data_IF_373400825798
#
_entry.id   IF_373400825798
#
_cell.length_a   1.000
_cell.length_b   1.000
_cell.length_c   1.000
_cell.angle_alpha   90.00
_cell.angle_beta   90.00
_cell.angle_gamma   90.00
#
_symmetry.space_group_name_H-M   'P 1'
#
loop_
_entity.id
_entity.type
_entity.pdbx_description
1 polymer ?
#
# COMPACT_ATOMS: atom_id res chain seq x y z
N UNK A 1 20.23 63.22 1.40
CA UNK A 1 20.42 62.36 0.47
C UNK A 1 21.04 61.26 0.62
N UNK A 2 20.17 59.73 1.54
CA UNK A 2 20.47 58.52 1.69
C UNK A 2 19.46 57.85 2.35
N UNK A 3 18.82 57.56 1.38
CA UNK A 3 17.35 56.10 1.58
C UNK A 3 18.26 55.01 1.88
N UNK A 4 18.37 54.72 3.13
CA UNK A 4 19.27 53.48 3.44
C UNK A 4 18.15 52.83 3.87
N UNK A 5 17.93 51.33 2.75
CA UNK A 5 16.76 50.37 2.67
C UNK A 5 16.68 49.55 3.67
N UNK A 6 15.76 49.57 4.48
CA UNK A 6 15.84 48.44 5.65
C UNK A 6 15.22 47.33 5.03
N UNK A 7 16.65 46.62 4.88
CA UNK A 7 15.99 44.96 4.40
C UNK A 7 14.72 44.82 5.31
N UNK A 8 13.47 43.94 4.96
CA UNK A 8 12.68 43.25 5.69
C UNK A 8 13.68 42.05 6.17
N UNK A 9 14.05 41.98 7.32
CA UNK A 9 14.57 40.81 7.36
C UNK A 9 13.35 39.72 7.58
N UNK A 10 13.50 38.22 6.52
CA UNK A 10 12.40 37.41 6.17
C UNK A 10 12.38 36.78 8.00
N UNK A 11 11.38 36.86 8.55
CA UNK A 11 11.63 35.78 10.03
C UNK A 11 11.37 34.67 9.02
N UNK A 12 12.31 33.89 9.47
CA UNK A 12 12.21 32.21 9.59
C UNK A 12 11.30 32.08 10.65
N UNK A 13 10.35 31.05 9.87
CA UNK A 13 8.98 30.20 10.78
C UNK A 13 9.62 29.73 11.93
N UNK A 14 9.35 30.76 13.54
CA UNK A 14 10.21 30.17 14.30
C UNK A 14 9.45 28.67 14.63
N UNK A 15 10.41 27.56 14.44
CA UNK A 15 9.92 26.05 14.49
C UNK A 15 9.05 25.82 16.11
N UNK A 16 7.90 25.98 16.45
CA UNK A 16 7.17 26.03 17.47
C UNK A 16 6.85 24.61 18.13
N UNK A 17 8.00 24.44 18.26
CA UNK A 17 7.93 23.01 19.67
C UNK A 17 7.52 22.00 18.71
N UNK A 18 6.22 22.04 18.16
CA UNK A 18 5.38 21.15 17.73
C UNK A 18 5.83 20.41 16.17
N UNK A 19 6.97 19.64 16.45
CA UNK A 19 7.58 18.89 15.15
C UNK A 19 6.49 17.73 14.92
N UNK A 20 5.51 18.08 14.13
CA UNK A 20 4.78 16.62 13.81
C UNK A 20 5.46 15.87 12.77
N UNK A 21 5.13 14.98 13.37
CA UNK A 21 5.90 13.30 12.73
C UNK A 21 5.41 13.53 11.31
N UNK A 22 4.45 14.08 10.95
CA UNK A 22 3.51 14.12 9.75
C UNK A 22 3.14 15.61 9.32
N UNK A 23 4.04 16.24 8.80
CA UNK A 23 4.07 17.72 8.34
C UNK A 23 2.89 17.69 6.93
N UNK A 24 2.63 16.58 6.45
CA UNK A 24 2.14 16.69 5.17
C UNK A 24 0.45 16.28 5.58
N UNK A 25 0.24 16.06 6.80
CA UNK A 25 -0.89 15.42 7.38
C UNK A 25 -1.57 16.23 8.44
N UNK A 26 -1.62 17.86 8.35
CA UNK A 26 -1.79 18.25 9.55
C UNK A 26 -3.45 18.70 8.65
N UNK A 27 -3.53 18.65 7.44
CA UNK A 27 -5.42 18.69 6.94
C UNK A 27 -6.10 17.52 6.83
N UNK A 28 -6.92 16.59 7.73
CA UNK A 28 -7.40 15.64 8.28
C UNK A 28 -8.06 15.26 6.45
N UNK A 29 -9.03 16.54 5.58
CA UNK A 29 -9.75 16.12 4.30
C UNK A 29 -8.61 16.44 3.16
N UNK A 30 -7.32 16.94 3.48
CA UNK A 30 -6.65 16.92 2.54
C UNK A 30 -5.57 15.23 2.14
N UNK A 31 -5.45 14.98 3.67
CA UNK A 31 -5.01 13.49 3.64
C UNK A 31 -6.14 12.42 3.18
N UNK A 32 -7.19 12.96 3.42
CA UNK A 32 -8.21 11.84 3.00
C UNK A 32 -8.57 11.85 1.69
N UNK A 33 -8.36 13.31 0.69
CA UNK A 33 -8.60 13.36 -0.87
C UNK A 33 -7.16 12.57 -1.07
N UNK A 34 -6.15 12.60 -0.84
CA UNK A 34 -4.82 11.97 -1.42
C UNK A 34 -5.18 10.62 -1.10
N UNK A 35 -5.68 10.27 -0.29
CA UNK A 35 -5.55 8.97 0.31
C UNK A 35 -6.73 8.00 -0.76
N UNK A 36 -7.66 9.04 -1.62
CA UNK A 36 -8.87 8.68 -2.20
C UNK A 36 -8.23 8.81 -3.89
N UNK A 37 -7.37 9.81 -4.10
CA UNK A 37 -6.68 9.81 -5.57
C UNK A 37 -5.73 8.47 -5.28
N UNK A 38 -4.58 7.89 -4.25
CA UNK A 38 -3.75 6.66 -4.25
C UNK A 38 -4.80 5.56 -4.45
N UNK A 39 -6.20 5.62 -4.28
CA UNK A 39 -6.96 4.46 -4.67
C UNK A 39 -7.24 4.56 -6.13
N UNK A 40 -7.81 5.76 -6.33
CA UNK A 40 -7.94 5.98 -7.98
C UNK A 40 -6.64 5.67 -8.77
N UNK A 41 -5.57 5.97 -8.36
CA UNK A 41 -4.07 5.91 -9.17
C UNK A 41 -3.54 4.17 -9.01
N UNK A 42 -3.99 3.62 -8.03
CA UNK A 42 -3.95 2.10 -8.15
C UNK A 42 -4.68 1.21 -8.26
N UNK A 43 -5.90 1.26 -8.84
CA UNK A 43 -7.32 1.08 -9.15
C UNK A 43 -6.44 1.05 -11.17
N UNK A 44 -6.32 2.32 -11.07
CA UNK A 44 -5.91 2.66 -12.89
C UNK A 44 -4.84 1.70 -13.35
N UNK A 45 -3.72 1.66 -11.91
CA UNK A 45 -2.46 1.11 -12.35
C UNK A 45 -2.82 -0.41 -12.77
N UNK A 46 -3.54 -0.91 -11.88
CA UNK A 46 -3.65 -2.01 -11.63
C UNK A 46 -4.60 -3.26 -12.07
N UNK A 47 -5.30 -2.24 -13.19
CA UNK A 47 -6.15 -2.66 -14.00
C UNK A 47 -5.88 -4.11 -14.54
N UNK A 48 -4.57 -4.15 -15.11
CA UNK A 48 -4.15 -5.51 -15.49
C UNK A 48 -3.85 -6.09 -14.13
N UNK A 49 -4.69 -7.21 -13.52
CA UNK A 49 -4.35 -7.46 -12.36
C UNK A 49 -2.73 -7.92 -11.90
N UNK A 50 -2.17 -8.13 -13.03
CA UNK A 50 -0.68 -8.50 -13.11
C UNK A 50 0.30 -7.39 -12.58
N UNK A 51 -0.21 -5.84 -13.18
CA UNK A 51 0.58 -4.60 -12.68
C UNK A 51 -0.17 -4.29 -11.33
N UNK A 52 -0.89 -4.82 -10.23
CA UNK A 52 -1.40 -4.67 -8.81
C UNK A 52 0.03 -4.05 -8.00
N UNK A 53 0.73 -5.02 -7.80
CA UNK A 53 1.72 -5.11 -6.88
C UNK A 53 2.55 -3.62 -7.67
N UNK A 54 3.12 -3.31 -8.49
CA UNK A 54 3.94 -1.96 -9.17
C UNK A 54 2.84 -0.68 -8.98
N UNK A 55 1.58 -0.94 -9.10
CA UNK A 55 0.62 0.17 -8.57
C UNK A 55 0.39 0.39 -6.66
N UNK A 56 0.11 -0.55 -6.34
CA UNK A 56 0.57 -0.36 -4.48
C UNK A 56 1.88 0.26 -4.22
N UNK A 57 3.45 -0.21 -4.79
CA UNK A 57 4.29 -0.11 -4.50
C UNK A 57 4.58 1.39 -4.60
N UNK A 58 4.10 2.01 -5.79
CA UNK A 58 4.18 3.37 -6.77
C UNK A 58 3.36 4.46 -5.85
N UNK A 59 1.86 3.93 -5.47
CA UNK A 59 0.99 4.28 -4.31
C UNK A 59 0.97 4.53 -2.94
N UNK A 60 2.13 3.59 -2.21
CA UNK A 60 2.37 4.19 -1.19
C UNK A 60 4.00 4.64 -1.06
N UNK A 61 4.37 4.49 -1.74
CA UNK A 61 5.86 5.74 -1.93
C UNK A 61 5.05 7.05 -2.31
N UNK A 62 3.99 7.49 -3.26
CA UNK A 62 3.68 8.90 -3.12
C UNK A 62 3.19 9.16 -1.96
N UNK A 63 2.39 7.75 -1.33
CA UNK A 63 1.77 8.67 -0.28
C UNK A 63 2.86 8.90 0.96
N UNK A 64 3.71 8.07 1.45
CA UNK A 64 4.61 8.47 2.31
C UNK A 64 5.28 9.99 1.78
N UNK A 65 5.79 10.50 0.76
CA UNK A 65 6.36 11.43 0.16
C UNK A 65 5.28 12.51 0.90
N UNK A 66 4.18 12.53 0.60
CA UNK A 66 2.80 12.93 1.02
C UNK A 66 2.97 13.60 2.33
N UNK A 67 2.91 12.70 3.16
CA UNK A 67 3.06 12.95 4.53
C UNK A 67 4.11 13.15 5.43
N UNK A 68 5.21 13.15 4.31
CA UNK A 68 6.73 14.26 5.04
C UNK A 68 6.83 15.33 4.54
N UNK A 69 5.60 16.22 3.69
CA UNK A 69 5.29 17.26 3.45
C UNK A 69 6.83 17.47 1.80
N UNK A 70 6.84 16.32 1.38
CA UNK A 70 7.88 16.56 0.32
C UNK A 70 6.80 16.71 -1.08
N UNK A 71 7.73 17.05 -2.20
CA UNK A 71 7.10 17.20 -3.68
C UNK A 71 6.46 15.93 -3.84
N UNK A 72 5.29 15.63 -4.61
CA UNK A 72 4.75 14.51 -4.69
C UNK A 72 3.96 14.90 -6.12
N UNK A 73 4.42 14.91 -6.83
CA UNK A 73 3.76 15.18 -8.70
C UNK A 73 3.74 13.56 -9.21
N UNK A 74 2.54 13.75 -9.93
CA UNK A 74 1.71 12.75 -10.91
C UNK A 74 3.01 12.33 -11.95
N UNK A 75 4.00 13.11 -12.02
CA UNK A 75 4.82 12.33 -13.12
C UNK A 75 5.86 11.31 -12.35
N UNK A 76 6.49 11.93 -10.75
CA UNK A 76 6.74 10.78 -9.86
C UNK A 76 6.47 9.46 -9.74
N UNK A 77 5.20 9.85 -9.94
CA UNK A 77 4.25 8.43 -9.08
C UNK A 77 4.38 7.60 -10.62
N UNK A 78 4.19 7.76 -11.81
CA UNK A 78 4.18 7.28 -12.95
C UNK A 78 6.18 6.43 -13.40
N UNK A 79 6.81 7.23 -12.84
CA UNK A 79 8.30 7.13 -13.05
C UNK A 79 8.82 5.79 -12.19
N UNK A 80 7.80 5.82 -10.74
CA UNK A 80 7.78 5.00 -9.92
C UNK A 80 7.13 3.79 -9.92
N UNK A 81 5.99 3.93 -10.61
CA UNK A 81 5.24 2.67 -11.45
C UNK A 81 5.96 2.01 -12.38
N UNK A 82 6.06 2.84 -13.30
CA UNK A 82 7.27 1.74 -14.88
C UNK A 82 8.25 1.34 -14.16
N UNK A 83 9.05 2.17 -12.99
CA UNK A 83 10.39 1.19 -12.48
C UNK A 83 10.18 -0.16 -11.57
N UNK A 84 8.59 0.11 -10.67
CA UNK A 84 8.34 -1.09 -10.08
C UNK A 84 7.93 -1.97 -11.44
N UNK A 85 7.27 -1.70 -12.35
CA UNK A 85 6.78 -3.06 -13.41
C UNK A 85 7.58 -3.42 -14.16
N UNK A 86 8.84 -2.76 -14.35
CA UNK A 86 9.67 -3.15 -15.10
C UNK A 86 10.69 -4.30 -14.41
N UNK A 87 10.91 -4.19 -13.29
CA UNK A 87 11.80 -4.73 -12.04
C UNK A 87 10.65 -6.02 -12.05
N UNK A 88 9.63 -5.41 -11.77
CA UNK A 88 8.71 -6.52 -10.95
C UNK A 88 7.68 -7.54 -11.41
N UNK A 89 7.94 -7.46 -12.84
CA UNK A 89 6.90 -8.05 -14.02
C UNK A 89 6.80 -9.70 -13.43
N UNK A 90 7.83 -10.14 -12.65
CA UNK A 90 7.51 -12.06 -12.31
C UNK A 90 6.99 -11.42 -11.11
N UNK A 91 6.69 -10.73 -10.05
CA UNK A 91 6.46 -10.29 -8.48
C UNK A 91 4.39 -10.66 -9.10
N UNK A 92 4.53 -9.64 -9.82
CA UNK A 92 2.88 -9.70 -10.47
C UNK A 92 2.60 -11.38 -11.20
N UNK A 93 3.51 -11.70 -12.06
CA UNK A 93 2.93 -12.78 -12.85
C UNK A 93 2.56 -14.14 -11.61
N UNK A 94 3.57 -14.11 -10.70
CA UNK A 94 3.98 -15.28 -9.71
C UNK A 94 2.41 -14.82 -8.98
N UNK A 95 2.28 -13.40 -8.60
CA UNK A 95 1.42 -13.03 -7.18
C UNK A 95 0.51 -13.53 -7.89
N UNK A 96 -0.28 -13.20 -9.71
CA UNK A 96 -1.71 -12.92 -10.00
C UNK A 96 -2.02 -15.07 -10.22
N UNK A 97 -0.56 -15.39 -10.42
CA UNK A 97 -0.89 -16.98 -11.03
C UNK A 97 -1.20 -17.68 -9.26
N UNK A 98 -0.32 -17.45 -8.20
CA UNK A 98 -0.52 -18.34 -6.55
C UNK A 98 -2.15 -17.55 -6.74
N UNK A 99 -2.84 -16.30 -6.70
CA UNK A 99 -3.97 -15.98 -6.55
C UNK A 99 -5.35 -16.41 -7.45
N UNK A 100 -4.60 -16.83 -8.33
CA UNK A 100 -5.63 -18.34 -9.53
C UNK A 100 -5.90 -19.08 -8.94
N UNK A 101 -4.49 -19.80 -8.93
CA UNK A 101 -4.65 -21.50 -8.07
C UNK A 101 -4.98 -21.58 -6.56
N UNK A 102 -4.78 -20.55 -5.99
CA UNK A 102 -5.95 -20.39 -4.58
C UNK A 102 -7.41 -20.37 -4.62
N UNK A 103 -7.36 -19.53 -5.17
CA UNK A 103 -8.97 -19.29 -5.55
C UNK A 103 -9.83 -20.12 -6.50
N UNK A 104 -8.95 -20.76 -7.41
CA UNK A 104 -9.70 -22.02 -8.17
C UNK A 104 -9.93 -23.23 -7.04
N UNK A 105 -8.84 -23.64 -6.57
CA UNK A 105 -8.65 -24.65 -4.83
C UNK A 105 -10.20 -24.24 -3.91
N UNK A 106 -10.17 -22.77 -3.59
CA UNK A 106 -11.34 -22.54 -2.77
C UNK A 106 -12.64 -22.93 -3.22
N UNK A 107 -12.91 -22.33 -4.26
CA UNK A 107 -14.52 -22.65 -5.28
C UNK A 107 -14.43 -24.36 -5.22
N UNK A 108 -13.64 -24.77 -5.39
CA UNK A 108 -13.64 -26.50 -5.35
C UNK A 108 -13.97 -27.31 -4.22
N UNK A 109 -13.18 -26.63 -3.56
CA UNK A 109 -13.62 -27.21 -1.84
C UNK A 109 -14.95 -26.74 -2.02
N UNK A 110 -15.37 -25.49 -1.78
CA UNK A 110 -16.72 -24.89 -1.89
C UNK A 110 -17.67 -25.66 -2.19
N UNK A 111 -17.09 -26.48 -3.35
CA UNK A 111 -18.09 -27.32 -3.54
C UNK A 111 -18.72 -28.71 -2.98
N UNK A 112 -17.88 -29.10 -1.84
CA UNK A 112 -17.68 -30.03 -0.75
C UNK A 112 -17.69 -31.33 -1.33
N UNK A 113 -17.70 -31.89 -2.64
CA UNK A 113 -17.48 -33.06 -3.47
C UNK A 113 -16.12 -34.02 -2.88
N UNK A 114 -15.10 -33.09 -2.41
CA UNK A 114 -13.68 -33.16 -2.44
C UNK A 114 -14.18 -34.23 -0.47
N UNK A 115 -14.06 -35.59 -0.48
CA UNK A 115 -13.20 -36.00 0.76
C UNK A 115 -12.12 -34.98 1.41
N UNK A 116 -12.24 -34.82 2.50
CA UNK A 116 -11.33 -33.55 3.24
C UNK A 116 -11.61 -32.02 2.80
N UNK A 117 -12.24 -32.03 1.45
CA UNK A 117 -13.04 -30.15 1.33
C UNK A 117 -13.00 -29.05 2.74
N UNK A 118 -13.19 -29.60 3.52
CA UNK A 118 -12.76 -28.30 4.79
C UNK A 118 -11.46 -27.89 4.90
N UNK A 119 -10.34 -29.07 5.29
CA UNK A 119 -9.05 -29.07 5.13
C UNK A 119 -8.45 -27.78 4.00
N UNK A 120 -8.82 -28.28 2.92
CA UNK A 120 -8.55 -27.60 1.55
C UNK A 120 -8.93 -25.95 1.58
N UNK A 121 -10.18 -26.07 1.90
CA UNK A 121 -10.96 -24.82 2.09
C UNK A 121 -9.86 -23.99 2.79
N UNK A 122 -9.96 -24.49 4.76
CA UNK A 122 -8.90 -23.64 5.24
C UNK A 122 -7.62 -23.51 5.23
N UNK A 123 -7.46 -24.00 4.25
CA UNK A 123 -5.69 -23.92 4.26
C UNK A 123 -5.48 -22.85 3.24
N UNK A 124 -5.92 -22.96 1.78
CA UNK A 124 -6.24 -22.14 0.86
C UNK A 124 -6.74 -21.11 1.29
N UNK A 125 -7.60 -20.35 1.90
CA UNK A 125 -7.97 -19.59 2.76
C UNK A 125 -6.93 -18.59 3.45
N UNK A 126 -6.53 -19.24 4.42
CA UNK A 126 -5.15 -18.78 5.14
C UNK A 126 -4.04 -18.15 4.06
N UNK A 127 -3.73 -19.54 3.38
CA UNK A 127 -2.76 -19.42 2.44
C UNK A 127 -3.07 -18.05 1.14
N UNK A 128 -3.91 -17.81 0.74
CA UNK A 128 -4.47 -16.07 0.15
C UNK A 128 -4.58 -15.45 1.16
N UNK A 129 -4.78 -15.00 2.18
CA UNK A 129 -4.88 -14.18 3.18
C UNK A 129 -3.29 -13.98 3.69
N UNK A 130 -2.74 -15.44 3.76
CA UNK A 130 -0.97 -15.00 3.72
C UNK A 130 -0.77 -13.92 2.51
N UNK A 131 -0.99 -14.53 1.26
CA UNK A 131 -0.17 -13.91 -0.45
C UNK A 131 -0.72 -12.23 -0.05
N UNK A 132 -2.30 -12.00 0.35
CA UNK A 132 -2.48 -10.58 0.16
C UNK A 132 -1.63 -9.43 1.46
N UNK A 133 -1.26 -10.27 2.06
CA UNK A 133 -0.86 -9.59 3.54
C UNK A 133 0.82 -9.28 2.71
N UNK A 134 1.47 -10.55 2.31
CA UNK A 134 2.80 -10.45 2.10
C UNK A 134 3.11 -9.51 0.91
N UNK A 135 2.01 -9.36 -0.21
CA UNK A 135 1.87 -8.55 -1.38
C UNK A 135 2.08 -6.96 -0.67
N UNK A 136 1.03 -6.75 -0.01
CA UNK A 136 0.73 -5.20 0.60
C UNK A 136 2.37 -4.78 1.44
N UNK A 137 2.87 -5.82 2.38
CA UNK A 137 4.11 -5.41 2.89
C UNK A 137 5.68 -5.64 2.24
N UNK A 138 5.23 -5.73 0.95
CA UNK A 138 6.37 -6.19 -0.22
C UNK A 138 6.32 -4.73 -0.77
N UNK A 139 4.93 -4.86 -1.33
CA UNK A 139 5.38 -3.41 -1.69
C UNK A 139 5.12 -2.10 -1.28
N UNK A 140 4.35 -2.10 -0.39
CA UNK A 140 5.14 -0.78 0.80
C UNK A 140 6.68 -0.35 1.51
N UNK A 141 7.02 -1.91 0.85
CA UNK A 141 9.06 -1.98 1.13
C UNK A 141 10.07 -1.58 -0.20
N UNK A 142 9.15 -1.60 -1.18
CA UNK A 142 9.37 -1.02 -2.18
C UNK A 142 10.35 0.01 -3.02
N UNK A 143 11.79 -0.31 -2.74
CA UNK A 143 12.36 1.00 -3.28
C UNK A 143 12.95 0.19 -4.53
N UNK A 144 13.15 1.42 -5.87
CA UNK A 144 14.17 1.66 -6.91
C UNK A 144 15.42 0.71 -6.46
N UNK A 145 16.21 1.30 -5.62
CA UNK A 145 17.32 0.84 -5.35
C UNK A 145 17.54 -0.34 -4.06
N UNK A 146 16.53 -1.11 -3.73
CA UNK A 146 16.78 -2.41 -2.89
C UNK A 146 16.18 -3.94 -4.00
N UNK A 147 15.01 -3.45 -5.04
CA UNK A 147 14.33 -3.99 -5.70
C UNK A 147 13.75 -5.28 -5.06
N UNK A 148 12.81 -5.70 -6.29
CA UNK A 148 11.61 -6.38 -5.18
C UNK A 148 12.19 -7.90 -4.79
N UNK A 149 13.29 -8.49 -4.82
CA UNK A 149 14.00 -9.57 -4.09
C UNK A 149 13.57 -9.63 -2.51
N UNK A 150 13.96 -8.36 -2.48
CA UNK A 150 14.90 -8.14 -0.68
C UNK A 150 13.17 -7.03 -0.46
N UNK A 151 12.17 -6.40 -1.53
CA UNK A 151 10.86 -6.05 -0.63
C UNK A 151 9.97 -7.57 0.03
N UNK A 152 10.27 -8.31 -0.95
CA UNK A 152 9.05 -9.53 -0.74
C UNK A 152 10.38 -10.51 0.20
N UNK A 153 11.36 -10.43 0.27
CA UNK A 153 11.75 -10.81 1.66
C UNK A 153 11.54 -10.69 3.00
N UNK A 154 12.00 -8.84 3.17
CA UNK A 154 11.54 -8.23 4.11
C UNK A 154 9.82 -7.98 4.29
N UNK A 155 9.34 -8.04 3.51
CA UNK A 155 7.77 -8.26 3.44
C UNK A 155 7.33 -9.45 4.51
N UNK A 156 7.60 -10.92 3.57
CA UNK A 156 7.76 -11.83 5.03
C UNK A 156 8.43 -12.22 5.73
N UNK A 157 9.39 -11.79 6.23
CA UNK A 157 10.16 -11.64 7.39
C UNK A 157 9.58 -10.68 8.59
N UNK A 158 8.47 -9.72 7.89
CA UNK A 158 7.69 -8.56 8.97
C UNK A 158 7.07 -9.16 9.83
N UNK A 159 6.37 -10.57 9.39
CA UNK A 159 5.22 -11.14 9.98
C UNK A 159 5.62 -11.94 11.12
N UNK A 160 6.95 -11.88 11.31
CA UNK A 160 7.44 -12.78 12.14
C UNK A 160 8.30 -11.82 13.17
N UNK A 161 8.25 -10.51 13.12
CA UNK A 161 9.11 -9.34 13.83
C UNK A 161 8.25 -8.49 14.57
N UNK A 162 6.92 -8.17 13.67
CA UNK A 162 5.97 -7.58 14.41
C UNK A 162 4.12 -8.26 13.92
N UNK A 163 3.88 -9.61 14.68
CA UNK A 163 2.67 -10.07 14.47
C UNK A 163 1.55 -9.08 15.06
N UNK A 164 1.53 -7.90 15.99
CA UNK A 164 0.62 -7.29 16.22
C UNK A 164 -0.08 -6.40 14.82
N UNK A 165 1.67 -6.24 14.07
CA UNK A 165 0.88 -5.73 12.58
C UNK A 165 -0.44 -6.14 12.01
N UNK A 166 -0.76 -7.47 12.43
CA UNK A 166 -1.34 -8.60 11.65
C UNK A 166 -2.76 -8.31 11.47
N UNK A 167 -3.26 -7.60 13.09
CA UNK A 167 -4.75 -7.08 13.71
C UNK A 167 -5.18 -6.10 12.62
N UNK A 168 -4.76 -5.15 12.43
CA UNK A 168 -5.13 -3.83 11.51
C UNK A 168 -5.23 -4.02 10.36
N UNK A 169 -4.16 -4.47 9.86
CA UNK A 169 -4.24 -4.50 8.16
C UNK A 169 -5.07 -5.87 7.95
N UNK A 170 -5.51 -7.07 8.66
CA UNK A 170 -6.69 -7.55 8.28
C UNK A 170 -8.18 -7.10 8.73
N UNK A 171 -8.16 -6.17 9.69
CA UNK A 171 -9.08 -5.16 9.81
C UNK A 171 -8.97 -4.71 8.29
N UNK A 172 -8.74 -3.57 7.31
CA UNK A 172 -8.82 -2.87 6.66
C UNK A 172 -9.04 -3.74 5.33
N UNK A 173 -8.45 -4.92 5.43
CA UNK A 173 -8.41 -6.19 3.99
C UNK A 173 -9.98 -6.82 4.23
N UNK A 174 -10.43 -6.86 5.44
CA UNK A 174 -12.04 -7.53 5.57
C UNK A 174 -12.77 -6.82 5.10
N UNK A 175 -12.62 -5.35 5.79
CA UNK A 175 -13.44 -4.23 5.53
C UNK A 175 -13.67 -3.30 4.21
N UNK A 176 -12.62 -3.27 3.23
CA UNK A 176 -12.15 -3.73 1.88
C UNK A 176 -12.93 -3.91 1.43
N UNK A 177 -12.73 -5.71 1.39
CA UNK A 177 -13.61 -6.61 0.96
C UNK A 177 -15.09 -6.70 0.77
N UNK A 178 -15.63 -6.47 2.10
CA UNK A 178 -16.99 -6.49 2.86
C UNK A 178 -17.66 -5.44 1.87
N UNK A 179 -17.28 -4.14 1.65
CA UNK A 179 -17.44 -2.68 1.07
C UNK A 179 -17.61 -2.57 -0.17
N UNK A 180 -16.62 -3.83 -0.81
CA UNK A 180 -16.56 -3.55 -2.19
C UNK A 180 -17.57 -4.68 -2.44
N UNK A 181 -17.46 -5.49 -1.58
CA UNK A 181 -18.85 -6.85 -2.53
C UNK A 181 -20.30 -6.26 -2.41
N UNK A 182 -20.04 -5.45 -1.49
CA UNK A 182 -21.95 -4.73 -1.13
C UNK A 182 -22.01 -3.65 -2.40
N UNK A 183 -20.97 -2.56 -2.69
CA UNK A 183 -20.40 -1.50 -3.35
C UNK A 183 -19.49 -1.76 -4.32
N UNK A 184 -19.60 -2.16 -5.37
CA UNK A 184 -18.19 -2.53 -6.22
C UNK A 184 -17.47 -0.89 -6.67
N UNK A 185 -18.20 0.15 -6.48
CA UNK A 185 -17.26 1.58 -6.74
C UNK A 185 -16.76 1.41 -5.62
N UNK A 186 -16.56 1.44 -4.69
CA UNK A 186 -16.23 1.45 -3.38
C UNK A 186 -14.98 0.85 -3.67
N UNK A 187 -14.46 0.28 -4.42
CA UNK A 187 -13.06 -0.80 -4.74
C UNK A 187 -11.21 0.58 -4.81
N UNK A 188 -11.99 1.88 -5.55
CA UNK A 188 -11.32 2.97 -5.31
C UNK A 188 -10.88 2.94 -3.93
N UNK A 189 -11.84 3.73 -3.03
CA UNK A 189 -11.47 4.29 -1.39
C UNK A 189 -11.09 3.09 -0.68
N UNK A 190 -11.11 2.09 -1.09
CA UNK A 190 -11.43 0.83 -0.36
C UNK A 190 -9.50 0.07 -0.41
N UNK A 191 -8.97 0.35 -1.95
CA UNK A 191 -7.30 0.56 -2.88
C UNK A 191 -6.61 1.66 -1.78
N UNK A 192 -7.26 2.84 -1.59
CA UNK A 192 -6.54 3.94 -0.61
C UNK A 192 -6.11 3.29 0.88
N UNK A 193 -7.43 3.28 1.12
CA UNK A 193 -7.04 3.01 2.70
C UNK A 193 -5.97 1.41 3.00
N UNK A 194 -6.39 0.77 1.73
CA UNK A 194 -5.12 -0.49 2.16
C UNK A 194 -3.72 0.10 1.98
N UNK A 195 -3.89 0.74 1.08
CA UNK A 195 -1.85 1.66 0.50
C UNK A 195 -2.17 3.01 2.25
N UNK A 196 -2.97 3.07 2.59
CA UNK A 196 -2.62 4.05 3.83
C UNK A 196 -2.59 3.06 5.36
N UNK A 197 -3.40 2.05 5.19
CA UNK A 197 -3.18 1.04 6.43
C UNK A 197 -1.48 0.48 6.62
N UNK A 198 -1.17 -0.20 5.56
CA UNK A 198 -0.32 -0.57 5.00
C UNK A 198 1.49 0.08 5.69
N UNK A 199 0.98 1.25 5.00
CA UNK A 199 1.74 2.31 5.54
C UNK A 199 2.48 2.74 6.79
N UNK A 200 0.96 2.35 7.29
CA UNK A 200 0.71 3.04 9.00
C UNK A 200 1.50 2.02 9.60
N UNK A 201 0.92 0.61 9.59
CA UNK A 201 1.42 -1.00 9.98
C UNK A 201 2.97 -0.57 9.77
N UNK A 202 3.26 -0.29 8.30
CA UNK A 202 5.02 -0.43 8.39
C UNK A 202 5.88 1.06 9.38
N UNK A 203 5.33 1.37 9.98
CA UNK A 203 5.81 2.94 10.61
C UNK A 203 6.00 2.69 11.77
N UNK A 204 4.81 1.97 12.28
CA UNK A 204 4.57 1.65 13.37
C UNK A 204 5.64 0.22 13.83
N UNK A 205 6.05 -0.74 13.12
CA UNK A 205 6.81 -1.47 13.08
C UNK A 205 8.54 -0.94 13.43
N UNK A 206 8.52 0.74 12.92
CA UNK A 206 10.36 1.48 13.14
C UNK A 206 10.14 1.30 14.87
N UNK A 207 9.19 1.52 15.25
CA UNK A 207 8.79 1.76 16.22
C UNK A 207 9.52 0.94 17.81
#
# INVERSE_FOLDING_TARGET
MTARGARKRREQPQPDGTQLKWPGAQGKFALFAEVLWMGVLTFAGGLLIITLPAALAASTRHLHRYLLAERSTLGQWWEDFISALRTGWVVGLTTTALAVVLLFNLLLAGTQVLPGWLLVFVVCFLALTALVFVLLQSAVRWTPSKGWKRAVREGVNSFATDPGAIAPLLAAVVLAVVVTWQLPPLVVPGLGCLVFAVLVVKERERR
#
